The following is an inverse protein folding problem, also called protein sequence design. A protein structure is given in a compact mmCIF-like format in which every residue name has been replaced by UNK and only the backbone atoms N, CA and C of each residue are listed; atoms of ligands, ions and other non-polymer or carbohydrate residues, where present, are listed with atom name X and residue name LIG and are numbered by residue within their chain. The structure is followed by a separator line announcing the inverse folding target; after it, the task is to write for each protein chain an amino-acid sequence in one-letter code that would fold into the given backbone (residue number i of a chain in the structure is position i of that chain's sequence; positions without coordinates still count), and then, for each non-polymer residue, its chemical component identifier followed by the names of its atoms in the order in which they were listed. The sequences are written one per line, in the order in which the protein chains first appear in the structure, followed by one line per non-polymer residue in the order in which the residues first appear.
data_IF_181372852110
#
_entry.id   IF_181372852110
#
_cell.length_a   1.000
_cell.length_b   1.000
_cell.length_c   1.000
_cell.angle_alpha   90.00
_cell.angle_beta   90.00
_cell.angle_gamma   90.00
#
_symmetry.space_group_name_H-M   'P 1'
#
loop_
_entity.id
_entity.type
_entity.pdbx_description
1 polymer ?
#
# COMPACT_ATOMS: atom_id res chain seq x y z
N UNK A 1 21.29 -99.89 -51.52
CA UNK A 1 22.18 -98.84 -50.69
C UNK A 1 21.28 -98.20 -50.27
N UNK A 2 20.40 -98.46 -48.99
CA UNK A 2 20.04 -97.04 -48.03
C UNK A 2 18.98 -96.03 -48.44
N UNK A 3 18.11 -95.75 -48.70
CA UNK A 3 16.61 -95.10 -48.52
C UNK A 3 17.44 -93.72 -47.18
N UNK A 4 17.72 -93.06 -47.36
CA UNK A 4 18.04 -91.96 -46.33
C UNK A 4 16.72 -90.81 -46.68
N UNK A 5 15.46 -91.11 -45.64
CA UNK A 5 14.45 -89.85 -45.76
C UNK A 5 14.74 -88.21 -45.76
N UNK A 6 14.36 -87.49 -46.57
CA UNK A 6 14.50 -86.04 -46.55
C UNK A 6 13.86 -85.40 -44.69
N UNK A 7 13.71 -86.27 -43.63
CA UNK A 7 13.27 -85.54 -42.87
C UNK A 7 14.46 -84.62 -42.06
N UNK A 8 15.94 -84.40 -42.32
CA UNK A 8 16.22 -83.59 -41.58
C UNK A 8 16.03 -82.27 -42.33
N UNK A 9 16.35 -82.53 -43.78
CA UNK A 9 16.16 -81.00 -44.53
C UNK A 9 14.57 -80.57 -44.58
N UNK A 10 13.56 -81.63 -44.25
CA UNK A 10 12.25 -80.81 -43.71
C UNK A 10 12.53 -79.96 -42.45
N UNK A 11 13.10 -80.64 -41.25
CA UNK A 11 13.27 -79.92 -40.58
C UNK A 11 13.45 -78.57 -40.21
N UNK A 12 15.51 -78.35 -41.10
CA UNK A 12 16.14 -77.64 -41.66
C UNK A 12 14.72 -76.13 -41.90
N UNK A 13 14.42 -76.56 -43.52
CA UNK A 13 13.52 -75.50 -43.75
C UNK A 13 12.20 -75.05 -42.67
N UNK A 14 11.64 -76.16 -42.19
CA UNK A 14 10.65 -75.79 -40.96
C UNK A 14 11.10 -74.95 -39.65
N UNK A 15 12.71 -75.25 -38.96
CA UNK A 15 13.21 -74.15 -38.16
C UNK A 15 13.46 -72.79 -38.90
N UNK A 16 13.64 -72.59 -40.23
CA UNK A 16 14.15 -71.53 -40.70
C UNK A 16 12.96 -71.12 -40.66
N UNK A 17 12.04 -71.37 -41.28
CA UNK A 17 10.30 -70.81 -41.57
C UNK A 17 9.85 -69.98 -40.61
N UNK A 18 9.88 -70.73 -39.51
CA UNK A 18 9.62 -70.79 -38.35
C UNK A 18 10.36 -69.55 -37.56
N UNK A 19 11.99 -69.07 -37.64
CA UNK A 19 12.70 -67.67 -37.47
C UNK A 19 12.27 -67.14 -38.17
N UNK A 20 12.10 -67.30 -39.52
CA UNK A 20 11.54 -66.09 -39.82
C UNK A 20 10.00 -65.36 -39.90
N UNK A 21 9.18 -66.56 -39.54
CA UNK A 21 8.10 -66.04 -39.14
C UNK A 21 7.90 -65.24 -37.83
N UNK A 22 8.91 -65.91 -36.21
CA UNK A 22 9.32 -64.74 -35.26
C UNK A 22 10.15 -63.51 -35.52
N UNK A 23 10.84 -63.73 -36.48
CA UNK A 23 11.19 -62.22 -36.81
C UNK A 23 10.60 -61.18 -37.12
N UNK A 24 9.75 -61.74 -38.27
CA UNK A 24 8.37 -60.63 -39.04
C UNK A 24 7.65 -60.47 -37.40
N UNK A 25 7.32 -61.62 -36.80
CA UNK A 25 6.40 -60.99 -35.59
C UNK A 25 6.99 -60.33 -34.75
N UNK A 26 8.52 -61.08 -34.22
CA UNK A 26 8.97 -59.78 -33.33
C UNK A 26 9.19 -58.40 -33.82
N UNK A 27 9.70 -57.74 -35.48
CA UNK A 27 9.58 -56.94 -36.02
C UNK A 27 8.29 -56.19 -36.23
N UNK A 28 7.17 -56.65 -36.46
CA UNK A 28 6.00 -56.01 -36.08
C UNK A 28 5.42 -55.70 -34.99
N UNK A 29 5.77 -55.97 -33.91
CA UNK A 29 5.51 -55.90 -32.34
C UNK A 29 6.64 -54.95 -31.88
N UNK A 30 7.78 -54.92 -32.34
CA UNK A 30 8.92 -54.34 -31.69
C UNK A 30 9.37 -52.77 -32.28
N UNK A 31 8.62 -51.65 -31.14
CA UNK A 31 8.27 -50.39 -31.62
C UNK A 31 10.15 -49.82 -31.70
N UNK A 32 10.10 -48.25 -32.19
CA UNK A 32 10.84 -47.64 -32.82
C UNK A 32 10.59 -46.37 -32.76
N UNK A 33 10.92 -45.53 -31.69
CA UNK A 33 10.22 -44.36 -31.71
C UNK A 33 11.22 -43.61 -33.22
N UNK A 34 10.47 -42.88 -33.61
CA UNK A 34 10.85 -41.56 -34.63
C UNK A 34 10.79 -39.86 -33.78
N UNK A 35 12.19 -39.76 -34.25
CA UNK A 35 12.17 -38.48 -33.49
C UNK A 35 12.45 -37.36 -34.29
N UNK A 36 12.29 -36.20 -33.60
CA UNK A 36 12.59 -35.25 -34.72
C UNK A 36 14.26 -34.31 -34.00
N UNK A 37 14.84 -34.22 -34.67
CA UNK A 37 16.17 -33.72 -33.99
C UNK A 37 16.23 -32.09 -33.99
N UNK A 38 16.78 -31.34 -33.21
CA UNK A 38 16.88 -29.65 -33.23
C UNK A 38 17.96 -29.00 -31.93
N UNK A 39 18.60 -28.49 -32.69
CA UNK A 39 19.63 -27.84 -32.26
C UNK A 39 18.79 -26.81 -30.92
N UNK A 40 18.99 -26.52 -29.72
CA UNK A 40 18.62 -25.91 -28.64
C UNK A 40 19.50 -24.96 -27.91
N UNK A 41 19.11 -24.17 -27.16
CA UNK A 41 19.83 -23.72 -26.00
C UNK A 41 18.89 -23.21 -25.16
N UNK A 42 19.89 -23.40 -23.83
CA UNK A 42 19.19 -23.33 -22.61
C UNK A 42 18.73 -21.82 -22.09
N UNK A 43 17.58 -21.32 -21.95
CA UNK A 43 17.00 -20.02 -21.66
C UNK A 43 16.72 -19.97 -20.44
N UNK A 44 16.60 -18.84 -19.30
CA UNK A 44 15.81 -19.06 -17.92
C UNK A 44 14.57 -19.18 -18.22
N UNK A 45 13.65 -19.81 -17.26
CA UNK A 45 12.28 -20.03 -17.51
C UNK A 45 11.19 -18.68 -17.23
N UNK A 46 12.07 -17.86 -16.90
CA UNK A 46 11.41 -16.50 -16.54
C UNK A 46 12.34 -15.80 -17.36
N UNK A 47 11.78 -14.37 -17.49
CA UNK A 47 12.77 -13.48 -17.69
C UNK A 47 13.52 -12.29 -16.89
N UNK A 48 14.46 -12.20 -17.26
CA UNK A 48 15.48 -11.59 -16.17
C UNK A 48 15.22 -10.34 -15.63
N UNK A 49 15.15 -10.61 -14.41
CA UNK A 49 14.18 -9.20 -13.49
C UNK A 49 15.35 -8.25 -13.28
N UNK A 50 14.87 -7.50 -13.85
CA UNK A 50 15.64 -5.89 -13.56
C UNK A 50 15.23 -5.21 -12.54
N UNK A 51 16.16 -4.47 -11.93
CA UNK A 51 16.01 -4.02 -10.44
C UNK A 51 16.47 -2.39 -11.00
N UNK A 52 15.32 -1.66 -10.45
CA UNK A 52 15.97 -0.03 -10.88
C UNK A 52 15.85 0.45 -9.61
N UNK A 53 16.27 1.83 -9.64
CA UNK A 53 16.20 2.53 -8.52
C UNK A 53 15.30 3.09 -8.34
N UNK A 54 14.03 3.20 -7.66
CA UNK A 54 12.97 4.21 -7.94
C UNK A 54 12.92 5.63 -7.75
N UNK A 55 13.90 6.30 -6.52
CA UNK A 55 13.79 7.32 -6.18
C UNK A 55 15.35 7.36 -6.41
N UNK A 56 15.99 7.04 -6.65
CA UNK A 56 17.50 7.20 -6.90
C UNK A 56 18.49 7.70 -5.87
N UNK A 57 19.56 7.99 -5.99
CA UNK A 57 20.65 8.46 -4.59
C UNK A 57 21.85 8.13 -5.07
N UNK A 58 22.65 8.42 -3.78
CA UNK A 58 23.72 8.05 -3.67
C UNK A 58 24.25 6.87 -3.72
N UNK A 59 25.20 6.34 -4.18
CA UNK A 59 25.58 4.66 -3.87
C UNK A 59 25.91 4.24 -2.37
N UNK A 60 25.66 4.24 -1.43
CA UNK A 60 26.65 4.04 -0.13
C UNK A 60 28.25 2.64 -0.60
N UNK A 61 27.00 1.61 -0.67
CA UNK A 61 27.62 0.12 -0.46
C UNK A 61 26.90 -0.91 -1.88
N UNK A 62 28.06 -1.71 -2.14
CA UNK A 62 27.63 -2.67 -3.47
C UNK A 62 28.18 -4.05 -2.83
N UNK A 63 26.92 -4.89 -2.59
CA UNK A 63 27.50 -5.93 -1.74
C UNK A 63 27.87 -6.82 -2.81
N UNK A 64 27.45 -7.05 -3.90
CA UNK A 64 27.34 -7.84 -5.28
C UNK A 64 28.50 -7.43 -6.17
N UNK A 65 28.49 -8.89 -6.98
CA UNK A 65 29.46 -8.62 -8.11
C UNK A 65 28.64 -9.53 -9.14
N UNK A 66 29.12 -9.30 -10.55
CA UNK A 66 28.26 -9.98 -11.49
C UNK A 66 28.84 -11.67 -11.79
N UNK A 67 28.03 -12.57 -11.93
CA UNK A 67 28.42 -14.11 -11.47
C UNK A 67 28.07 -14.22 -10.48
N UNK A 68 27.55 -13.70 -9.06
CA UNK A 68 27.52 -14.21 -7.88
C UNK A 68 26.05 -14.57 -7.70
N UNK A 69 25.69 -15.58 -7.21
CA UNK A 69 24.38 -16.12 -6.66
C UNK A 69 24.06 -15.34 -5.30
N UNK A 70 23.04 -14.96 -5.34
CA UNK A 70 22.17 -13.86 -4.59
C UNK A 70 20.50 -14.94 -4.25
N UNK A 71 20.24 -14.97 -2.89
CA UNK A 71 19.16 -15.33 -2.52
C UNK A 71 17.93 -14.85 -2.64
N UNK A 72 17.01 -14.96 -2.62
CA UNK A 72 15.72 -13.87 -2.46
C UNK A 72 15.85 -13.14 -1.23
N UNK A 73 15.54 -12.25 -0.99
CA UNK A 73 15.54 -10.70 -0.08
C UNK A 73 16.58 -10.72 0.30
N UNK A 74 17.81 -11.19 0.20
CA UNK A 74 19.17 -10.36 0.08
C UNK A 74 19.85 -9.41 -0.39
N UNK A 75 20.44 -8.27 0.29
CA UNK A 75 20.70 -7.10 -0.04
C UNK A 75 21.84 -6.78 -0.96
N UNK A 76 21.47 -6.15 -2.14
CA UNK A 76 22.43 -5.85 -3.22
C UNK A 76 23.16 -4.59 -3.07
N UNK A 77 22.37 -3.57 -3.45
CA UNK A 77 23.01 -2.11 -3.19
C UNK A 77 22.03 -1.62 -2.09
N UNK A 78 23.31 -0.45 -1.56
CA UNK A 78 22.62 0.27 -0.33
C UNK A 78 22.78 1.67 -0.65
N UNK A 79 21.77 2.34 -1.33
CA UNK A 79 21.68 3.77 -1.18
C UNK A 79 21.79 4.69 -0.01
N UNK A 80 22.65 5.92 0.33
CA UNK A 80 22.51 6.82 0.76
C UNK A 80 21.38 6.90 1.76
N UNK A 81 20.66 6.41 2.89
CA UNK A 81 19.51 6.55 3.39
C UNK A 81 19.58 8.11 4.37
N UNK A 82 20.42 9.01 4.53
CA UNK A 82 20.69 10.07 5.63
C UNK A 82 19.81 11.08 5.04
N UNK A 83 19.54 11.67 3.95
CA UNK A 83 18.48 12.37 3.61
C UNK A 83 17.06 11.63 3.78
N UNK A 84 17.02 10.84 3.26
CA UNK A 84 15.68 9.92 3.56
C UNK A 84 14.87 9.66 5.33
N UNK A 85 15.96 9.55 6.43
CA UNK A 85 15.92 9.12 7.55
C UNK A 85 15.93 10.74 8.01
N UNK A 86 16.50 11.71 7.30
CA UNK A 86 15.96 12.85 8.04
C UNK A 86 14.73 13.34 7.88
N UNK A 87 14.03 13.31 6.64
CA UNK A 87 12.67 13.37 6.32
C UNK A 87 11.76 12.81 7.12
N UNK A 88 11.88 11.79 7.47
CA UNK A 88 11.30 11.02 8.28
C UNK A 88 11.51 11.80 9.89
N UNK A 89 12.45 11.63 10.00
CA UNK A 89 12.71 12.01 11.42
C UNK A 89 11.84 13.74 11.77
N UNK A 90 12.64 15.06 10.98
CA UNK A 90 11.45 16.45 10.55
C UNK A 90 9.69 15.27 10.52
N UNK A 91 9.50 14.69 9.65
CA UNK A 91 7.78 14.35 9.66
C UNK A 91 7.50 14.26 11.34
N UNK A 92 8.47 13.30 11.78
CA UNK A 92 8.19 12.44 13.14
C UNK A 92 7.97 13.64 14.19
N UNK A 93 8.91 14.45 14.47
CA UNK A 93 9.15 15.52 14.83
C UNK A 93 7.84 16.58 15.28
N UNK A 94 7.42 16.96 14.17
CA UNK A 94 6.13 17.72 13.49
C UNK A 94 4.84 16.74 14.11
N UNK A 95 4.78 15.43 13.70
CA UNK A 95 3.68 15.01 13.74
C UNK A 95 3.24 15.01 15.61
N UNK A 96 4.59 14.73 16.22
CA UNK A 96 4.90 14.72 17.83
C UNK A 96 4.70 16.33 18.49
N UNK A 97 4.61 17.33 17.53
CA UNK A 97 4.54 18.45 18.04
C UNK A 97 2.95 18.76 18.35
N UNK A 98 2.22 18.09 16.79
CA UNK A 98 0.74 19.05 16.55
C UNK A 98 -0.02 17.27 17.26
N UNK A 99 0.38 16.16 17.55
CA UNK A 99 -0.11 15.49 19.05
C UNK A 99 -0.62 15.81 19.91
N UNK A 100 0.75 16.59 20.58
CA UNK A 100 0.46 17.27 22.38
C UNK A 100 -0.35 18.83 21.92
N UNK A 101 -0.59 19.12 20.92
CA UNK A 101 -1.16 20.39 20.37
C UNK A 101 -2.68 20.48 20.61
N UNK A 102 -2.93 18.54 19.58
CA UNK A 102 -4.41 18.25 19.85
C UNK A 102 -4.63 18.16 20.96
N UNK A 103 -4.02 17.27 21.99
CA UNK A 103 -4.51 17.02 22.60
C UNK A 103 -4.47 18.39 24.35
N UNK A 104 -3.76 19.08 24.00
CA UNK A 104 -4.00 20.65 24.54
C UNK A 104 -5.33 21.35 24.15
N UNK A 105 -5.47 21.25 22.99
CA UNK A 105 -6.64 22.13 22.26
C UNK A 105 -7.84 21.06 22.71
N UNK A 106 -7.90 19.84 22.55
CA UNK A 106 -8.96 19.23 23.30
C UNK A 106 -9.79 19.12 24.86
N UNK A 107 -8.49 19.72 25.70
CA UNK A 107 -8.47 19.34 26.79
C UNK A 107 -9.14 20.86 26.79
N UNK A 108 -9.01 22.03 26.39
CA UNK A 108 -9.49 23.46 26.37
C UNK A 108 -10.89 23.28 25.39
N UNK A 109 -11.12 22.82 24.69
CA UNK A 109 -12.22 22.67 24.04
C UNK A 109 -13.83 21.67 24.88
N UNK A 110 -13.17 20.66 25.69
CA UNK A 110 -13.80 20.04 26.53
C UNK A 110 -13.87 20.51 28.03
N UNK A 111 -13.24 21.82 28.13
CA UNK A 111 -12.81 22.10 29.29
C UNK A 111 -12.41 21.01 30.24
N UNK A 112 -11.36 20.33 30.03
CA UNK A 112 -10.92 18.90 30.80
C UNK A 112 -9.35 19.76 31.19
N UNK A 113 -8.75 18.57 32.06
CA UNK A 113 -7.58 18.56 32.56
C UNK A 113 -6.32 18.27 31.21
N UNK A 114 -5.41 19.27 31.18
CA UNK A 114 -4.66 18.69 29.82
C UNK A 114 -4.29 17.43 30.42
N UNK A 115 -3.76 16.51 29.90
CA UNK A 115 -3.17 14.93 29.64
C UNK A 115 -2.52 14.58 28.57
N UNK A 116 -0.88 14.61 28.96
CA UNK A 116 -0.10 14.86 27.86
C UNK A 116 -0.07 13.01 26.93
N UNK A 117 0.04 13.05 25.76
CA UNK A 117 -0.15 11.68 25.19
C UNK A 117 1.15 11.24 25.74
N UNK A 118 1.01 9.53 25.86
CA UNK A 118 2.16 9.04 26.47
C UNK A 118 3.49 8.84 25.29
N UNK A 119 3.33 8.87 24.06
CA UNK A 119 4.15 8.52 23.40
C UNK A 119 5.03 10.15 22.72
N UNK A 120 4.50 11.36 23.11
CA UNK A 120 5.23 12.30 23.07
C UNK A 120 5.80 12.42 24.47
N UNK A 121 5.24 11.85 25.23
CA UNK A 121 5.73 12.11 26.89
C UNK A 121 7.46 11.10 26.93
N UNK A 122 7.45 10.45 25.68
CA UNK A 122 8.63 9.65 25.83
C UNK A 122 9.50 9.92 24.55
N UNK A 123 9.37 10.64 23.29
CA UNK A 123 10.03 11.21 22.62
C UNK A 123 10.38 12.36 22.22
N UNK A 124 9.44 13.31 23.14
CA UNK A 124 9.87 14.84 22.91
C UNK A 124 9.03 14.83 23.92
N UNK A 125 9.92 15.16 25.28
CA UNK A 125 9.43 15.72 26.38
C UNK A 125 9.52 17.30 26.45
N UNK A 126 10.33 18.16 25.82
CA UNK A 126 10.10 19.37 25.58
C UNK A 126 9.32 19.90 25.23
N UNK A 127 8.54 19.10 23.90
CA UNK A 127 6.79 19.61 23.29
C UNK A 127 5.99 19.63 24.78
N UNK A 128 5.91 18.69 25.43
CA UNK A 128 5.10 18.18 26.28
C UNK A 128 5.36 19.84 27.54
N UNK A 129 6.05 20.29 27.93
CA UNK A 129 6.73 21.28 28.72
C UNK A 129 5.65 22.58 27.96
N UNK A 130 6.48 22.61 26.64
CA UNK A 130 5.94 23.72 26.31
C UNK A 130 4.74 23.99 26.03
N UNK A 131 4.01 22.82 25.64
CA UNK A 131 2.18 22.84 25.72
C UNK A 131 1.54 23.11 27.26
N UNK A 132 2.18 22.48 28.17
CA UNK A 132 1.83 22.44 29.44
C UNK A 132 1.59 24.02 30.01
N UNK A 133 3.19 24.82 29.48
CA UNK A 133 2.94 26.01 29.61
C UNK A 133 2.09 27.01 28.83
N UNK A 134 1.47 26.94 27.85
CA UNK A 134 0.49 27.36 26.51
C UNK A 134 -0.91 26.96 27.61
N UNK A 135 -1.13 25.81 27.90
CA UNK A 135 -2.24 25.43 28.22
C UNK A 135 -2.62 26.49 29.69
N UNK A 136 -1.68 26.40 30.62
CA UNK A 136 -1.53 27.26 31.61
C UNK A 136 -2.66 28.56 31.73
N UNK A 137 -1.07 29.41 30.29
CA UNK A 137 -1.28 30.59 29.78
C UNK A 137 -2.73 30.70 29.46
N UNK A 138 -3.45 29.71 28.56
CA UNK A 138 -4.83 29.95 27.94
C UNK A 138 -5.56 29.97 29.14
N UNK A 139 -5.49 29.07 30.24
CA UNK A 139 -6.29 28.82 31.19
C UNK A 139 -6.56 30.12 31.85
N UNK A 140 -5.13 30.63 32.16
CA UNK A 140 -5.40 31.69 33.10
C UNK A 140 -6.35 33.12 31.95
N UNK A 141 -5.99 33.23 30.66
CA UNK A 141 -6.13 34.42 30.01
C UNK A 141 -8.34 34.02 30.18
N UNK A 142 -8.31 32.82 29.70
CA UNK A 142 -10.14 33.02 29.80
C UNK A 142 -10.65 33.15 30.99
N UNK A 143 -9.58 32.59 32.43
CA UNK A 143 -10.11 32.81 33.89
C UNK A 143 -10.36 34.84 33.97
N UNK A 144 -9.45 35.39 33.64
CA UNK A 144 -8.96 36.56 33.75
C UNK A 144 -10.37 37.57 32.72
N UNK A 145 -10.69 37.11 31.70
CA UNK A 145 -11.80 37.40 30.99
C UNK A 145 -13.05 37.08 31.44
N UNK A 146 -13.08 35.57 31.81
CA UNK A 146 -14.73 35.33 32.52
C UNK A 146 -14.92 36.76 34.18
N UNK A 147 -13.89 36.39 34.78
CA UNK A 147 -13.54 37.14 36.14
C UNK A 147 -14.20 38.81 35.60
N UNK A 148 -13.75 39.50 34.36
CA UNK A 148 -13.72 40.69 34.35
C UNK A 148 -15.31 40.55 34.22
N UNK A 149 -16.16 39.89 33.45
CA UNK A 149 -17.46 39.89 32.65
C UNK A 149 -18.46 39.40 33.95
N UNK A 150 -18.00 38.77 35.26
CA UNK A 150 -18.72 38.21 36.43
C UNK A 150 -18.44 39.50 37.51
N UNK A 151 -17.32 40.91 37.62
CA UNK A 151 -17.18 42.08 37.57
C UNK A 151 -18.07 42.79 36.95
N UNK A 152 -18.90 42.70 35.57
CA UNK A 152 -19.50 43.51 35.34
C UNK A 152 -21.07 42.84 35.88
N UNK A 153 -21.55 41.72 36.05
CA UNK A 153 -22.61 41.43 36.89
C UNK A 153 -22.66 41.72 37.83
N UNK A 154 -21.72 41.85 38.67
CA UNK A 154 -22.03 42.16 40.17
C UNK A 154 -22.23 43.86 39.91
N UNK A 155 -21.46 44.51 39.10
CA UNK A 155 -21.76 46.06 39.31
C UNK A 155 -23.41 46.05 38.60
N UNK A 156 -23.63 45.70 37.50
CA UNK A 156 -25.29 45.66 37.30
C UNK A 156 -26.62 44.96 38.98
N UNK A 157 -25.99 44.40 39.05
CA UNK A 157 -26.68 43.73 40.58
C UNK A 157 -26.46 44.99 41.73
N UNK A 158 -25.44 45.58 42.30
CA UNK A 158 -25.47 46.59 42.47
C UNK A 158 -26.77 48.01 42.13
N UNK A 159 -26.30 48.02 40.93
CA UNK A 159 -27.56 49.08 40.05
C UNK A 159 -28.61 48.76 40.79
N UNK A 160 -29.00 47.57 40.37
CA UNK A 160 -30.17 46.89 40.51
C UNK A 160 -30.54 47.20 42.47
N UNK A 161 -29.94 46.79 43.20
CA UNK A 161 -30.14 47.14 44.51
C UNK A 161 -30.57 48.73 44.79
N UNK A 162 -29.76 49.74 44.31
CA UNK A 162 -30.28 51.08 44.25
C UNK A 162 -31.17 51.44 43.92
N UNK A 163 -31.27 50.89 42.65
CA UNK A 163 -32.57 51.23 41.75
C UNK A 163 -34.08 50.53 42.67
N UNK A 164 -34.27 49.12 43.47
CA UNK A 164 -35.20 48.72 44.36
C UNK A 164 -35.37 49.75 45.61
N UNK A 165 -33.88 49.96 46.38
CA UNK A 165 -34.30 51.45 47.41
C UNK A 165 -34.92 52.67 47.04
N UNK A 166 -34.64 53.07 45.70
CA UNK A 166 -34.61 54.40 45.75
C UNK A 166 -36.46 53.62 45.07
N UNK A 167 -36.89 52.80 44.94
CA UNK A 167 -38.34 52.30 44.60
C UNK A 167 -39.22 52.27 45.85
N UNK A 168 -38.62 51.59 47.02
CA UNK A 168 -39.46 51.55 48.20
C UNK A 168 -39.55 52.70 48.92
N UNK A 169 -38.11 54.03 48.94
CA UNK A 169 -38.12 55.11 49.68
C UNK A 169 -39.65 55.77 48.47
N UNK A 170 -39.59 56.04 47.31
CA UNK A 170 -41.32 56.67 46.51
C UNK A 170 -42.18 55.60 46.95
N UNK A 171 -42.26 54.65 47.35
CA UNK A 171 -43.25 53.78 47.37
C UNK A 171 -44.03 54.05 48.96
N UNK A 172 -43.01 54.28 49.74
CA UNK A 172 -43.38 54.55 51.67
C UNK A 172 -44.04 55.96 50.97
N UNK A 173 -43.25 56.88 50.60
CA UNK A 173 -43.65 58.23 50.28
C UNK A 173 -45.14 58.52 49.70
N UNK A 174 -45.19 57.76 48.63
CA UNK A 174 -46.51 57.34 48.12
C UNK A 174 -47.79 57.27 48.92
N UNK A 175 -47.28 56.09 49.63
CA UNK A 175 -48.36 55.87 50.88
C UNK A 175 -48.85 56.51 51.63
N UNK A 176 -47.44 57.00 52.08
CA UNK A 176 -48.28 58.08 53.31
C UNK A 176 -48.94 59.41 53.09
N UNK A 177 -48.24 59.83 51.57
CA UNK A 177 -49.14 60.62 51.61
C UNK A 177 -49.88 60.28 50.76
N UNK A 178 -50.41 59.59 50.45
CA UNK A 178 -51.98 58.99 49.38
C UNK A 178 -52.94 58.52 50.67
N UNK A 179 -52.84 58.11 51.98
CA UNK A 179 -53.25 57.92 53.05
C UNK A 179 -53.65 59.52 53.53
N UNK A 180 -52.91 60.46 53.94
CA UNK A 180 -52.96 61.91 54.05
C UNK A 180 -54.31 61.93 53.07
N UNK A 181 -54.07 62.17 51.95
CA UNK A 181 -55.17 62.26 51.06
C UNK A 181 -56.52 62.19 51.12
N UNK A 182 -56.29 60.84 51.22
CA UNK A 182 -57.99 60.07 51.70
C UNK A 182 -58.16 60.41 52.97
N UNK A 183 -57.92 61.00 53.93
CA UNK A 183 -58.38 61.32 54.94
C UNK A 183 -59.18 63.02 54.80
N UNK A 184 -58.01 63.91 54.09
CA UNK A 184 -57.89 64.90 53.74
C UNK A 184 -59.41 65.85 53.45
N UNK A 185 -59.03 64.58 52.07
CA UNK A 185 -59.88 64.77 51.35
C UNK A 185 -61.72 65.27 51.43
N UNK A 186 -62.35 64.18 52.47
CA UNK A 186 -63.64 64.23 52.67
C UNK A 186 -63.63 65.58 53.59
N UNK A 187 -62.89 66.25 54.49
CA UNK A 187 -62.75 67.23 55.56
C UNK A 187 -62.87 68.55 54.72
N UNK A 188 -63.13 68.84 53.13
CA UNK A 188 -62.86 69.92 52.27
C UNK A 188 -64.38 70.44 52.57
N UNK A 189 -65.22 69.24 52.76
CA UNK A 189 -66.62 69.50 52.36
C UNK A 189 -67.56 70.17 53.70
N UNK A 190 -66.89 70.57 54.93
CA UNK A 190 -67.00 70.80 56.36
C UNK A 190 -66.32 71.78 56.43
N UNK A 191 -65.70 72.43 55.19
CA UNK A 191 -64.76 73.93 55.24
C UNK A 191 -63.61 73.58 56.66
N UNK A 192 -63.16 72.22 57.07
CA UNK A 192 -62.30 72.51 57.89
C UNK A 192 -60.83 72.21 57.44
N UNK A 193 -60.27 72.35 56.17
CA UNK A 193 -59.42 72.61 55.21
C UNK A 193 -59.60 73.35 53.71
N UNK A 194 -58.06 74.10 53.78
CA UNK A 194 -58.32 75.02 52.41
C UNK A 194 -58.19 74.12 51.29
N UNK A 195 -58.67 74.22 49.86
CA UNK A 195 -58.40 73.88 48.83
C UNK A 195 -56.79 73.74 48.60
N UNK A 196 -56.22 75.06 48.79
CA UNK A 196 -54.89 74.43 48.49
C UNK A 196 -54.02 73.73 48.85
N UNK A 197 -54.24 73.29 50.54
CA UNK A 197 -53.53 72.27 50.75
C UNK A 197 -53.50 71.04 50.30
N UNK A 198 -55.24 70.70 49.92
CA UNK A 198 -55.58 69.43 49.10
C UNK A 198 -54.88 69.61 47.92
N UNK A 199 -54.68 70.88 46.95
CA UNK A 199 -54.21 70.65 45.55
C UNK A 199 -52.50 70.25 45.65
N UNK A 200 -51.78 70.58 47.22
CA UNK A 200 -50.86 70.87 47.83
C UNK A 200 -50.30 69.08 47.28
N UNK A 201 -51.45 68.52 48.51
CA UNK A 201 -51.20 66.79 48.48
C UNK A 201 -51.73 65.82 47.62
N UNK A 202 -52.26 66.21 46.39
CA UNK A 202 -52.50 65.49 45.55
C UNK A 202 -51.41 65.92 44.19
N UNK A 203 -50.62 67.41 44.48
CA UNK A 203 -49.53 67.15 43.63
C UNK A 203 -48.00 66.33 44.42
N UNK A 204 -48.35 66.38 45.72
CA UNK A 204 -46.92 65.31 46.50
C UNK A 204 -47.33 63.90 45.85
N UNK A 205 -48.24 63.61 45.86
CA UNK A 205 -49.19 62.02 45.71
C UNK A 205 -48.93 61.74 44.30
N UNK A 206 -48.87 62.30 43.55
CA UNK A 206 -48.64 62.68 41.85
C UNK A 206 -46.77 62.61 41.94
N UNK A 207 -46.29 63.76 42.35
CA UNK A 207 -45.22 63.17 42.34
C UNK A 207 -44.52 61.55 43.00
N UNK A 208 -44.67 61.37 43.84
CA UNK A 208 -44.16 60.34 44.35
C UNK A 208 -45.08 58.89 43.56
N UNK A 209 -46.26 59.14 43.30
CA UNK A 209 -46.00 57.82 41.97
C UNK A 209 -45.38 57.72 40.60
N UNK A 210 -45.07 59.14 40.42
CA UNK A 210 -44.38 59.16 39.32
C UNK A 210 -42.93 58.73 39.90
N UNK A 211 -42.64 59.14 40.85
CA UNK A 211 -41.03 58.86 41.19
C UNK A 211 -40.49 56.87 41.51
N UNK A 212 -42.10 56.55 41.94
CA UNK A 212 -42.02 55.07 42.06
C UNK A 212 -42.35 54.32 40.46
N UNK A 213 -42.92 54.86 40.03
CA UNK A 213 -43.26 54.54 38.66
C UNK A 213 -41.85 54.65 37.68
N UNK A 214 -41.10 55.23 38.00
CA UNK A 214 -39.75 55.82 37.19
C UNK A 214 -38.44 54.44 37.61
N UNK A 215 -38.71 54.40 38.97
CA UNK A 215 -37.90 53.88 39.52
C UNK A 215 -37.93 52.18 39.29
N UNK A 216 -39.45 51.44 39.32
CA UNK A 216 -39.69 50.78 38.63
C UNK A 216 -39.42 50.37 36.88
N UNK A 217 -39.75 51.10 36.16
CA UNK A 217 -39.13 51.47 35.06
C UNK A 217 -37.54 51.17 35.05
N UNK A 218 -36.96 51.65 35.52
CA UNK A 218 -35.13 51.78 36.04
C UNK A 218 -35.25 50.09 36.43
N UNK A 219 -35.87 49.37 37.59
CA UNK A 219 -35.46 47.86 38.06
C UNK A 219 -35.62 47.18 36.64
N UNK A 220 -36.62 47.66 36.07
CA UNK A 220 -37.12 46.35 34.92
C UNK A 220 -35.68 46.68 33.56
N UNK A 221 -35.49 47.83 33.49
CA UNK A 221 -33.88 47.55 32.71
C UNK A 221 -33.24 47.69 32.78
N UNK A 222 -32.89 47.59 33.94
CA UNK A 222 -31.39 47.19 35.01
C UNK A 222 -31.49 45.36 35.09
N UNK A 223 -32.57 44.69 35.13
CA UNK A 223 -32.88 43.55 35.20
C UNK A 223 -32.49 43.09 33.38
N UNK A 224 -32.90 43.78 32.82
CA UNK A 224 -32.70 43.02 31.52
C UNK A 224 -31.20 43.44 30.94
N UNK A 225 -30.19 44.34 31.56
CA UNK A 225 -28.64 44.17 31.23
C UNK A 225 -28.14 43.20 32.45
N UNK A 226 -28.80 42.71 33.66
CA UNK A 226 -28.54 41.92 34.35
C UNK A 226 -28.37 40.33 33.40
N UNK A 227 -29.61 40.57 32.77
CA UNK A 227 -29.57 39.58 32.13
C UNK A 227 -28.32 39.02 30.64
N UNK A 228 -28.78 40.52 30.09
CA UNK A 228 -27.73 40.62 29.19
C UNK A 228 -25.92 40.07 29.86
N UNK A 229 -25.48 40.61 31.02
CA UNK A 229 -23.99 40.54 31.60
C UNK A 229 -23.89 38.97 31.92
N UNK A 230 -25.25 38.13 32.46
CA UNK A 230 -25.05 37.23 31.98
C UNK A 230 -25.24 36.31 31.41
N UNK A 231 -25.44 36.29 29.87
CA UNK A 231 -25.15 35.61 28.68
C UNK A 231 -24.06 36.06 28.18
N UNK A 232 -23.49 37.39 28.59
CA UNK A 232 -21.66 37.61 28.35
C UNK A 232 -20.60 36.48 28.90
N UNK A 233 -21.24 36.89 30.12
CA UNK A 233 -20.27 34.96 31.09
C UNK A 233 -20.33 34.08 30.02
N UNK A 234 -21.40 33.49 29.14
CA UNK A 234 -21.20 32.66 28.69
C UNK A 234 -20.90 32.21 26.84
N UNK A 235 -20.72 33.59 26.67
CA UNK A 235 -20.58 34.00 25.64
C UNK A 235 -19.15 33.77 25.31
N UNK A 236 -18.41 34.68 26.48
CA UNK A 236 -16.81 34.49 26.65
C UNK A 236 -16.38 32.95 26.78
N UNK A 237 -17.00 31.93 27.71
CA UNK A 237 -16.74 30.94 27.69
C UNK A 237 -16.83 30.04 26.42
N UNK A 238 -18.30 30.28 25.43
CA UNK A 238 -18.27 29.80 24.14
C UNK A 238 -17.31 30.05 23.17
N UNK A 239 -16.78 31.09 23.29
CA UNK A 239 -15.76 31.94 22.24
C UNK A 239 -14.59 31.12 22.46
N UNK A 240 -14.09 30.72 23.71
CA UNK A 240 -12.53 30.08 23.69
C UNK A 240 -12.95 29.09 23.54
N UNK A 241 -14.05 28.05 23.73
CA UNK A 241 -14.18 26.92 23.31
C UNK A 241 -14.54 26.86 21.38
N UNK A 242 -14.96 27.54 21.24
CA UNK A 242 -14.97 27.10 19.85
C UNK A 242 -13.69 27.85 18.91
N UNK A 243 -13.13 28.49 19.48
CA UNK A 243 -11.85 28.76 19.02
C UNK A 243 -11.05 27.70 19.08
N UNK A 244 -10.58 27.21 20.38
CA UNK A 244 -9.99 25.67 20.80
C UNK A 244 -10.52 24.40 19.48
N UNK A 245 -11.79 24.72 19.73
CA UNK A 245 -12.23 23.86 18.57
C UNK A 245 -12.11 24.06 16.86
N UNK A 246 -11.50 25.12 16.09
CA UNK A 246 -11.97 25.10 15.01
C UNK A 246 -9.70 24.92 14.84
N UNK A 247 -9.03 25.68 15.71
CA UNK A 247 -7.93 24.97 16.00
C UNK A 247 -7.27 23.61 16.27
N UNK A 248 -8.39 23.09 16.89
CA UNK A 248 -8.78 21.75 17.02
C UNK A 248 -8.21 20.70 15.72
N UNK A 249 -9.40 21.64 14.48
CA UNK A 249 -10.05 20.67 13.60
C UNK A 249 -8.68 20.74 12.21
N UNK A 250 -8.03 22.19 12.38
CA UNK A 250 -6.83 22.33 11.40
C UNK A 250 -5.96 21.60 11.86
N UNK A 251 -5.73 21.40 13.06
CA UNK A 251 -4.50 20.28 14.03
C UNK A 251 -4.61 18.79 13.31
N UNK A 252 -6.01 18.87 13.51
CA UNK A 252 -6.25 16.85 13.21
C UNK A 252 -6.08 17.06 11.83
N UNK A 253 -6.91 17.64 11.05
CA UNK A 253 -6.32 17.84 9.54
C UNK A 253 -5.10 17.77 9.13
N UNK A 254 -4.26 18.72 9.73
CA UNK A 254 -2.82 18.69 9.54
C UNK A 254 -2.16 17.11 10.18
N UNK A 255 -2.46 16.33 11.32
CA UNK A 255 -2.15 15.39 11.44
C UNK A 255 -2.13 14.06 10.60
N UNK A 256 -3.70 14.20 10.23
CA UNK A 256 -3.95 13.00 9.18
C UNK A 256 -3.12 13.34 8.14
N UNK A 257 -2.57 14.52 7.46
CA UNK A 257 -1.92 14.84 5.81
C UNK A 257 -0.94 14.16 6.40
N UNK A 258 -0.03 14.76 7.52
CA UNK A 258 1.32 13.98 8.81
C UNK A 258 1.41 12.66 7.95
N UNK A 259 0.50 12.15 8.89
CA UNK A 259 0.40 10.90 8.97
C UNK A 259 0.22 9.73 7.40
N UNK A 260 -0.49 10.07 6.85
CA UNK A 260 -0.05 9.65 5.15
C UNK A 260 1.42 9.74 4.80
N UNK A 261 1.61 11.11 4.73
CA UNK A 261 3.31 11.74 4.02
C UNK A 261 4.07 11.10 5.24
N UNK A 262 3.91 10.11 6.60
CA UNK A 262 4.92 9.00 6.93
C UNK A 262 4.91 7.66 6.06
N UNK A 263 3.75 7.77 5.94
CA UNK A 263 4.32 5.81 5.53
C UNK A 263 4.94 5.97 4.04
N UNK A 264 4.33 7.32 3.18
CA UNK A 264 5.20 7.34 1.89
C UNK A 264 6.87 7.48 2.14
N UNK A 265 7.55 8.36 2.88
CA UNK A 265 8.47 8.67 3.47
C UNK A 265 9.59 7.31 4.35
N UNK A 266 7.92 6.48 4.93
CA UNK A 266 8.64 5.35 5.19
C UNK A 266 9.13 4.34 4.31
N UNK A 267 8.67 4.51 3.47
CA UNK A 267 8.90 3.74 2.25
C UNK A 267 9.79 4.06 1.39
N UNK A 268 10.22 5.12 1.35
CA UNK A 268 11.17 5.27 0.43
C UNK A 268 12.73 4.89 1.16
N UNK A 269 12.52 5.50 2.46
CA UNK A 269 13.77 4.63 3.58
C UNK A 269 13.90 2.97 3.31
N UNK A 270 12.85 2.26 3.16
CA UNK A 270 12.60 1.39 2.61
C UNK A 270 13.56 0.68 1.25
N UNK A 271 12.93 1.39 0.45
CA UNK A 271 13.51 1.94 -1.38
C UNK A 271 15.04 1.77 -1.27
N UNK A 272 15.35 2.39 -0.29
CA UNK A 272 17.25 2.90 -0.46
C UNK A 272 18.06 1.68 0.21
N UNK A 273 17.58 0.26 0.23
CA UNK A 273 18.07 -1.13 0.51
C UNK A 273 17.44 -1.52 -0.82
N UNK A 274 18.02 -2.28 -2.16
CA UNK A 274 17.84 -2.60 -3.18
C UNK A 274 18.03 -4.40 -2.47
N UNK A 275 16.62 -5.00 -2.53
CA UNK A 275 17.12 -6.88 -2.55
C UNK A 275 16.26 -7.27 -3.62
N UNK A 276 17.25 -8.37 -3.69
CA UNK A 276 16.84 -9.52 -4.74
C UNK A 276 15.61 -9.81 -4.46
N UNK A 277 14.38 -9.64 -5.51
CA UNK A 277 12.99 -10.55 -5.33
C UNK A 277 12.77 -12.29 -5.73
N UNK A 278 13.96 -12.96 -5.99
CA UNK A 278 14.15 -14.49 -6.46
C UNK A 278 15.56 -14.67 -6.12
N UNK A 279 15.47 -15.65 -5.74
CA UNK A 279 16.71 -16.47 -6.14
C UNK A 279 17.46 -16.57 -7.51
N UNK A 280 18.77 -16.09 -7.42
CA UNK A 280 19.35 -15.91 -8.88
C UNK A 280 20.75 -15.89 -9.36
N UNK A 281 21.45 -15.89 -10.85
CA UNK A 281 22.83 -15.44 -10.58
C UNK A 281 22.86 -13.79 -11.46
N UNK A 282 23.71 -12.62 -10.53
CA UNK A 282 23.40 -11.43 -10.94
C UNK A 282 23.97 -11.76 -12.53
N UNK A 283 23.54 -11.33 -13.43
CA UNK A 283 23.84 -10.98 -15.08
C UNK A 283 24.96 -10.12 -15.06
N UNK A 284 23.95 -8.43 -14.84
CA UNK A 284 25.02 -7.52 -15.36
C UNK A 284 24.65 -6.74 -14.03
N UNK A 285 25.87 -5.69 -13.60
CA UNK A 285 25.71 -4.62 -12.66
C UNK A 285 26.12 -3.68 -13.05
N UNK A 286 25.26 -2.74 -13.42
CA UNK A 286 25.02 -1.38 -14.47
C UNK A 286 25.84 -0.81 -13.41
N UNK A 287 25.37 -0.25 -11.85
CA UNK A 287 26.01 0.57 -11.36
C UNK A 287 27.47 0.04 -10.20
N UNK A 288 28.34 0.24 -10.51
CA UNK A 288 29.67 -0.71 -10.65
C UNK A 288 30.41 1.10 -9.64
N UNK A 289 30.32 1.98 -9.48
CA UNK A 289 30.96 2.67 -8.51
C UNK A 289 30.55 3.92 -7.10
N UNK A 290 30.72 3.19 -5.75
CA UNK A 290 30.30 3.56 -4.47
C UNK A 290 30.66 4.90 -4.59
N UNK A 291 29.75 5.40 -4.44
CA UNK A 291 29.67 7.00 -4.25
C UNK A 291 29.43 7.93 -5.57
N UNK A 292 28.89 7.09 -6.73
CA UNK A 292 28.31 7.77 -7.79
C UNK A 292 26.68 7.88 -7.58
N UNK A 293 25.89 8.76 -8.14
CA UNK A 293 25.10 8.86 -8.26
C UNK A 293 24.04 8.29 -9.00
N UNK A 294 22.89 7.92 -9.07
CA UNK A 294 22.18 6.99 -9.43
C UNK A 294 20.52 7.85 -9.94
N UNK A 295 19.96 8.08 -11.73
CA UNK A 295 18.90 8.87 -11.40
C UNK A 295 17.37 7.74 -11.03
N UNK A 296 16.73 8.55 -11.16
CA UNK A 296 15.27 7.21 -10.50
C UNK A 296 15.18 6.81 -11.93
N UNK A 297 14.37 5.57 -11.36
CA UNK A 297 13.87 4.77 -12.86
C UNK A 297 14.72 4.25 -13.65
N UNK A 298 16.46 4.75 -13.15
CA UNK A 298 17.69 3.62 -13.60
C UNK A 298 17.53 2.40 -13.64
N UNK A 299 18.23 1.20 -14.76
CA UNK A 299 18.55 -0.27 -14.43
C UNK A 299 19.67 -0.26 -13.59
N UNK A 300 19.87 -0.97 -12.27
CA UNK A 300 21.05 -1.23 -11.38
C UNK A 300 21.15 -2.51 -11.51
N UNK A 301 20.57 -3.37 -11.53
CA UNK A 301 20.67 -4.91 -11.29
C UNK A 301 20.12 -5.69 -12.40
N UNK A 302 20.96 -6.50 -13.32
CA UNK A 302 19.95 -7.50 -13.56
C UNK A 302 20.20 -9.30 -13.31
N UNK A 303 19.45 -9.38 -12.99
CA UNK A 303 19.00 -11.23 -11.96
C UNK A 303 18.27 -12.45 -12.76
N UNK A 304 19.21 -13.22 -13.28
CA UNK A 304 18.26 -14.46 -14.07
C UNK A 304 17.73 -15.51 -12.77
N UNK A 305 17.09 -15.70 -12.33
CA UNK A 305 16.48 -16.48 -11.48
C UNK A 305 17.30 -17.95 -11.53
N UNK A 306 17.45 -18.19 -10.51
CA UNK A 306 18.06 -20.36 -10.59
C UNK A 306 17.14 -20.80 -10.28
N UNK A 307 16.47 -21.47 -11.15
CA UNK A 307 15.11 -22.30 -10.93
C UNK A 307 15.25 -23.78 -11.52
N UNK A 308 14.33 -24.97 -10.64
CA UNK A 308 14.58 -26.33 -10.82
C UNK A 308 14.21 -26.66 -11.89
N UNK A 309 13.67 -25.91 -13.07
CA UNK A 309 13.09 -26.26 -14.35
C UNK A 309 13.38 -25.54 -15.39
N UNK A 310 14.39 -25.73 -16.34
CA UNK A 310 14.73 -24.90 -17.62
C UNK A 310 14.43 -25.42 -18.61
N UNK A 311 13.69 -24.60 -19.38
CA UNK A 311 13.04 -24.08 -20.87
C UNK A 311 14.57 -24.12 -21.92
N UNK A 312 14.33 -25.00 -22.83
CA UNK A 312 15.33 -24.96 -23.74
C UNK A 312 14.69 -24.41 -25.16
N UNK A 313 15.03 -23.26 -25.60
CA UNK A 313 14.47 -23.07 -27.25
C UNK A 313 15.60 -23.74 -28.12
N UNK A 314 14.48 -24.41 -28.72
CA UNK A 314 15.56 -25.69 -29.96
C UNK A 314 14.59 -25.07 -31.29
N UNK A 315 15.90 -24.87 -32.29
CA UNK A 315 15.60 -24.63 -33.82
C UNK A 315 15.35 -26.33 -34.32
N UNK A 316 13.85 -26.00 -35.20
CA UNK A 316 13.55 -27.58 -35.71
C UNK A 316 13.14 -26.73 -37.50
N UNK A 317 13.92 -27.66 -38.22
CA UNK A 317 14.04 -27.13 -39.78
C UNK A 317 11.66 -27.29 -40.24
N UNK A 318 11.62 -26.13 -41.45
CA UNK A 318 10.23 -26.77 -41.47
C UNK A 318 9.93 -27.61 -42.02
N UNK A 319 10.75 -28.46 -42.44
CA UNK A 319 10.46 -29.75 -42.98
C UNK A 319 9.33 -30.91 -42.01
N UNK A 320 10.11 -30.80 -40.76
CA UNK A 320 9.59 -31.52 -39.81
C UNK A 320 8.24 -31.16 -38.56
N UNK A 321 8.10 -29.90 -39.12
CA UNK A 321 7.40 -28.96 -37.90
C UNK A 321 5.73 -30.13 -38.28
N UNK A 322 5.31 -30.31 -39.19
CA UNK A 322 4.45 -31.14 -39.47
C UNK A 322 3.43 -32.07 -38.35
N UNK A 323 4.73 -33.04 -38.35
CA UNK A 323 4.39 -33.72 -37.04
C UNK A 323 4.33 -33.34 -35.49
N UNK A 324 4.67 -32.20 -35.24
CA UNK A 324 5.19 -31.68 -33.53
C UNK A 324 3.97 -30.97 -33.47
N UNK A 325 3.53 -31.72 -32.07
CA UNK A 325 2.59 -31.35 -31.11
C UNK A 325 2.81 -30.84 -29.59
N UNK A 326 2.48 -29.64 -28.99
CA UNK A 326 2.47 -29.40 -27.47
C UNK A 326 1.99 -31.05 -26.80
N UNK A 327 3.28 -30.99 -25.83
CA UNK A 327 2.59 -32.18 -24.95
C UNK A 327 3.76 -33.75 -25.47
N UNK A 328 4.37 -33.55 -26.43
CA UNK A 328 4.73 -34.40 -26.63
C UNK A 328 6.36 -35.08 -26.24
N UNK A 329 7.03 -35.83 -25.59
CA UNK A 329 8.19 -36.20 -24.78
C UNK A 329 9.32 -35.98 -26.05
N UNK A 330 10.02 -35.32 -25.38
CA UNK A 330 11.38 -34.89 -26.09
C UNK A 330 12.43 -35.30 -24.51
N UNK A 331 13.81 -35.92 -25.76
CA UNK A 331 14.71 -36.06 -24.67
C UNK A 331 16.10 -35.18 -25.41
N UNK A 332 16.58 -34.31 -24.03
CA UNK A 332 17.57 -32.98 -24.42
C UNK A 332 18.95 -33.28 -23.65
N UNK A 333 19.85 -33.49 -24.81
CA UNK A 333 21.15 -34.20 -25.31
C UNK A 333 21.99 -32.69 -24.42
N UNK A 334 22.60 -32.36 -23.56
CA UNK A 334 23.73 -31.75 -23.67
C UNK A 334 24.96 -31.77 -23.99
N UNK A 335 25.38 -30.73 -25.35
CA UNK A 335 26.87 -30.53 -25.82
C UNK A 335 27.72 -30.82 -24.71
N UNK A 336 27.64 -29.70 -23.36
CA UNK A 336 28.81 -29.37 -22.88
C UNK A 336 29.00 -31.14 -21.74
N UNK A 337 27.80 -31.73 -22.37
CA UNK A 337 28.39 -33.44 -21.62
C UNK A 337 28.55 -34.13 -22.31
N UNK A 338 29.15 -35.47 -21.88
CA UNK A 338 28.78 -36.27 -23.16
C UNK A 338 27.68 -37.61 -22.74
N UNK A 339 26.92 -37.53 -23.61
CA UNK A 339 25.66 -38.42 -23.67
C UNK A 339 26.39 -39.74 -23.35
N UNK A 340 27.08 -39.86 -23.72
CA UNK A 340 27.38 -41.56 -23.66
C UNK A 340 27.68 -42.35 -21.85
N UNK A 341 27.77 -41.27 -21.08
CA UNK A 341 28.35 -41.74 -19.82
C UNK A 341 27.23 -40.95 -19.01
N UNK A 342 26.59 -39.70 -19.28
CA UNK A 342 25.15 -39.57 -18.24
C UNK A 342 23.97 -39.63 -19.19
N UNK A 343 23.27 -40.18 -20.14
CA UNK A 343 22.51 -40.16 -20.86
C UNK A 343 21.57 -38.93 -21.63
N UNK A 344 20.38 -38.81 -21.64
CA UNK A 344 19.69 -37.20 -21.82
C UNK A 344 18.96 -36.90 -20.84
N UNK A 345 18.54 -35.80 -20.79
CA UNK A 345 17.23 -35.34 -19.70
C UNK A 345 16.13 -35.61 -19.95
N UNK A 346 14.85 -36.12 -19.78
CA UNK A 346 13.35 -35.94 -20.20
C UNK A 346 12.85 -34.56 -20.01
N UNK A 347 12.62 -34.33 -21.34
CA UNK A 347 11.32 -32.97 -21.21
C UNK A 347 10.30 -33.42 -22.03
N UNK A 348 9.65 -32.26 -22.42
CA UNK A 348 7.93 -32.00 -22.82
C UNK A 348 8.30 -30.99 -23.59
N UNK A 349 7.69 -31.08 -25.24
CA UNK A 349 7.32 -30.28 -25.50
C UNK A 349 6.40 -29.19 -25.15
N UNK A 350 6.90 -27.93 -24.54
CA UNK A 350 5.75 -26.79 -24.28
C UNK A 350 5.05 -26.33 -25.29
N UNK A 351 5.62 -25.62 -26.01
CA UNK A 351 5.26 -24.58 -27.10
C UNK A 351 6.24 -24.64 -28.65
N UNK A 352 5.43 -24.09 -29.34
CA UNK A 352 5.63 -24.42 -30.76
C UNK A 352 5.26 -22.72 -31.49
N UNK A 353 6.52 -22.31 -31.86
CA UNK A 353 6.56 -20.77 -32.64
C UNK A 353 5.27 -20.76 -33.91
N UNK A 354 4.63 -20.07 -33.64
CA UNK A 354 3.65 -19.66 -34.83
C UNK A 354 4.02 -19.49 -36.42
N UNK A 355 4.99 -19.49 -36.34
CA UNK A 355 5.79 -18.69 -37.53
C UNK A 355 7.38 -18.94 -37.36
N UNK A 356 8.04 -19.08 -39.05
CA UNK A 356 9.81 -19.39 -38.84
C UNK A 356 10.37 -18.09 -38.77
N UNK A 357 11.49 -18.56 -38.46
CA UNK A 357 12.24 -17.33 -38.01
C UNK A 357 13.66 -17.36 -38.87
N UNK A 358 14.29 -16.73 -39.43
CA UNK A 358 15.37 -16.84 -40.41
C UNK A 358 16.76 -16.23 -39.72
N UNK A 359 17.87 -17.33 -40.03
CA UNK A 359 18.78 -16.90 -39.18
C UNK A 359 19.73 -16.10 -40.17
N UNK A 360 20.76 -15.14 -39.48
CA UNK A 360 21.44 -14.59 -40.43
C UNK A 360 22.08 -15.16 -41.22
N UNK A 361 22.16 -16.43 -41.16
CA UNK A 361 22.67 -17.11 -42.33
C UNK A 361 21.19 -17.35 -43.82
N UNK A 362 20.79 -17.27 -43.80
CA UNK A 362 19.32 -17.35 -44.39
C UNK A 362 18.04 -18.61 -44.64
N UNK A 363 18.86 -19.23 -43.54
CA UNK A 363 18.08 -20.77 -43.01
C UNK A 363 16.79 -20.07 -42.12
N UNK A 364 15.70 -20.73 -42.65
CA UNK A 364 14.35 -20.86 -41.99
C UNK A 364 14.21 -21.48 -41.25
N UNK A 365 13.90 -21.83 -39.75
CA UNK A 365 13.51 -22.31 -38.41
C UNK A 365 12.39 -22.12 -38.07
N UNK A 366 11.59 -23.05 -37.09
CA UNK A 366 10.49 -23.42 -36.18
C UNK A 366 11.35 -23.21 -35.13
N UNK A 367 11.06 -22.15 -34.15
CA UNK A 367 11.63 -22.33 -32.85
C UNK A 367 10.44 -22.73 -31.21
N UNK A 368 11.40 -23.78 -31.15
CA UNK A 368 10.10 -24.52 -30.20
C UNK A 368 10.86 -24.54 -28.77
N UNK A 369 9.99 -24.35 -27.36
CA UNK A 369 9.98 -24.33 -26.59
C UNK A 369 10.06 -25.99 -25.66
N UNK A 370 11.01 -26.70 -25.24
CA UNK A 370 10.67 -27.92 -24.07
C UNK A 370 11.51 -27.44 -22.59
N UNK A 371 10.73 -27.84 -22.01
CA UNK A 371 10.49 -28.20 -20.71
C UNK A 371 11.18 -29.21 -20.12
N UNK A 372 12.51 -29.27 -19.39
CA UNK A 372 12.99 -30.54 -18.26
C UNK A 372 12.03 -30.33 -17.37
N UNK A 373 12.10 -31.79 -17.07
CA UNK A 373 11.33 -32.45 -16.07
C UNK A 373 12.25 -32.20 -14.47
N UNK A 374 13.40 -31.72 -14.17
CA UNK A 374 14.53 -32.15 -13.29
C UNK A 374 15.59 -30.90 -13.64
N UNK A 375 15.78 -30.26 -13.28
CA UNK A 375 17.47 -28.97 -12.76
C UNK A 375 18.69 -29.84 -13.56
N UNK A 376 18.92 -30.84 -13.11
CA UNK A 376 19.81 -31.70 -12.96
C UNK A 376 19.69 -32.60 -13.78
N UNK A 377 21.56 -33.16 -13.95
CA UNK A 377 22.00 -34.53 -14.97
C UNK A 377 22.45 -35.52 -14.44
N UNK A 378 22.43 -36.94 -14.84
CA UNK A 378 22.98 -37.38 -13.71
C UNK A 378 22.63 -38.11 -12.26
N UNK A 379 23.12 -39.09 -11.54
CA UNK A 379 23.10 -39.41 -10.46
C UNK A 379 24.01 -37.87 -9.96
N UNK A 380 24.83 -37.51 -10.37
CA UNK A 380 25.88 -35.97 -9.66
C UNK A 380 25.16 -35.37 -9.60
N UNK A 381 24.08 -34.78 -10.39
CA UNK A 381 23.04 -33.68 -9.81
C UNK A 381 23.72 -32.17 -10.70
N UNK A 382 24.73 -32.26 -12.22
CA UNK A 382 25.37 -31.35 -12.67
C UNK A 382 24.68 -30.23 -13.11
N UNK A 383 24.87 -28.76 -12.76
CA UNK A 383 24.30 -27.77 -13.25
C UNK A 383 24.45 -27.20 -14.20
N UNK A 384 22.84 -26.88 -14.87
CA UNK A 384 22.78 -26.25 -16.34
C UNK A 384 22.74 -25.21 -16.05
N UNK A 385 23.27 -24.55 -17.05
CA UNK A 385 23.46 -22.81 -16.74
C UNK A 385 22.75 -21.97 -18.19
N UNK A 386 21.72 -21.00 -17.97
CA UNK A 386 21.37 -20.65 -19.17
C UNK A 386 22.92 -19.89 -20.04
N UNK A 387 22.13 -20.28 -21.25
CA UNK A 387 23.25 -20.27 -22.23
C UNK A 387 23.85 -21.59 -23.06
N UNK A 388 23.55 -22.46 -22.30
CA UNK A 388 24.41 -23.80 -22.42
C UNK A 388 23.65 -24.33 -23.98
N UNK A 389 24.37 -25.20 -24.83
CA UNK A 389 24.05 -25.77 -26.38
C UNK A 389 23.40 -27.63 -25.77
N UNK A 390 22.53 -27.56 -26.58
CA UNK A 390 21.83 -28.68 -25.82
C UNK A 390 21.28 -29.47 -27.46
N UNK A 391 21.46 -30.60 -28.14
CA UNK A 391 20.32 -30.96 -29.25
C UNK A 391 19.02 -31.60 -28.42
N UNK A 392 18.10 -31.10 -29.15
CA UNK A 392 16.79 -31.87 -28.48
C UNK A 392 16.23 -33.01 -30.21
N UNK A 393 15.74 -34.28 -28.95
CA UNK A 393 15.17 -35.13 -30.00
C UNK A 393 13.45 -35.05 -29.34
N UNK A 394 12.76 -34.50 -30.39
CA UNK A 394 11.63 -34.63 -30.14
C UNK A 394 10.96 -36.51 -30.35
N UNK A 395 10.13 -36.57 -29.54
CA UNK A 395 9.35 -38.09 -30.03
C UNK A 395 8.46 -37.28 -31.03
N UNK A 396 8.26 -38.07 -32.10
CA UNK A 396 7.07 -37.64 -33.13
C UNK A 396 6.39 -38.29 -33.14
N UNK A 397 6.74 -39.94 -33.50
CA UNK A 397 5.64 -41.21 -33.02
C UNK A 397 6.47 -42.50 -32.84
N UNK A 398 6.24 -43.70 -32.83
CA UNK A 398 6.42 -44.37 -32.74
C UNK A 398 6.20 -45.57 -34.76
N UNK A 399 6.94 -46.15 -34.67
CA UNK A 399 6.92 -46.95 -36.17
C UNK A 399 7.38 -48.62 -35.72
N UNK A 400 6.91 -49.58 -36.17
CA UNK A 400 7.03 -51.22 -35.68
C UNK A 400 8.86 -51.40 -36.78
N UNK A 401 9.98 -51.91 -36.35
CA UNK A 401 10.58 -52.47 -37.09
C UNK A 401 10.41 -52.60 -38.98
N UNK A 402 9.13 -53.47 -38.83
CA UNK A 402 8.88 -53.87 -40.26
C UNK A 402 8.30 -52.94 -41.35
N UNK A 403 7.95 -51.95 -40.46
CA UNK A 403 7.58 -50.61 -41.31
C UNK A 403 8.40 -49.92 -41.55
N UNK A 404 9.15 -49.42 -40.90
CA UNK A 404 10.79 -49.28 -41.28
C UNK A 404 11.32 -49.92 -42.32
N UNK A 405 11.66 -51.23 -42.41
CA UNK A 405 12.22 -51.88 -43.40
C UNK A 405 11.35 -52.21 -44.23
N UNK A 406 10.17 -51.74 -44.93
CA UNK A 406 9.40 -51.47 -45.86
C UNK A 406 8.82 -50.77 -46.50
N UNK A 407 9.47 -49.02 -45.84
CA UNK A 407 9.24 -47.95 -46.36
C UNK A 407 10.00 -47.92 -47.70
N UNK A 408 11.55 -48.43 -48.29
CA UNK A 408 11.27 -48.08 -49.27
C UNK A 408 10.56 -48.85 -50.39
N UNK A 409 10.00 -50.24 -50.00
CA UNK A 409 9.45 -50.81 -51.04
C UNK A 409 7.82 -50.12 -51.13
N UNK A 410 7.42 -49.75 -50.06
CA UNK A 410 6.39 -48.80 -50.09
C UNK A 410 6.41 -47.68 -51.00
N UNK A 411 7.66 -46.58 -50.83
CA UNK A 411 8.00 -45.56 -51.37
C UNK A 411 8.20 -45.95 -53.01
N UNK A 412 8.82 -46.92 -52.98
CA UNK A 412 8.71 -47.38 -54.73
C UNK A 412 7.88 -47.74 -55.26
N UNK A 413 6.91 -48.29 -54.68
CA UNK A 413 5.24 -48.53 -55.04
C UNK A 413 4.63 -47.61 -55.21
N UNK A 414 4.46 -46.54 -54.65
CA UNK A 414 3.40 -45.10 -54.80
C UNK A 414 4.30 -44.61 -55.95
N UNK A 415 5.54 -44.25 -56.02
CA UNK A 415 6.09 -43.09 -57.30
C UNK A 415 5.97 -43.88 -58.42
N UNK A 416 6.20 -45.45 -58.01
CA UNK A 416 5.42 -46.30 -60.17
C UNK A 416 4.73 -46.44 -60.15
N UNK A 417 3.22 -45.81 -59.66
CA UNK A 417 2.19 -45.92 -59.57
C UNK A 417 1.20 -44.25 -59.83
N UNK A 418 2.20 -43.33 -60.17
CA UNK A 418 1.88 -42.57 -60.03
C UNK A 418 2.16 -41.80 -61.54
N UNK A 419 1.69 -40.98 -62.51
CA UNK A 419 2.02 -40.01 -63.39
C UNK A 419 2.00 -38.50 -62.94
N UNK A 420 2.84 -37.95 -63.32
CA UNK A 420 2.66 -36.73 -62.66
C UNK A 420 1.76 -35.48 -63.43
#
# INVERSE_FOLDING_TARGET
MLRQEPLRARMLLRTIGIVIALSILWAAVAELDEVTRGEGKVIPSRQVQVLQSIDGGLVSEILVREGDVVDANQLLVKIDETRFVSSVKENRAQYLGLVARAARLKAMSDGKPFVPPPDVMKEAPEVVEQELQLYEAKRAEMNAAVSIARQQLVQRQQELNEAQAKRAQAAQGYDLTSKELSVTKPLINSGAVSEVELLRLERDVSRYRGERDMASAQITRVQAAINEAQRKIEEVELNFRNDAGKELSETTAKLSSLAEGSVALSDRVKQSSIRSPVKGTVKRLLVNTVGGVVQPGKDMIEIVPLEDALLLEARIQPRDIAFLRPGQPAIVKFTAYDFSIYGGLDGILEHIGADTVTDDKGNAFYTVRVRTNKPGFGDANLPIIPGMVAEVDIITGKKSVLAYLLKPVLRAKSVALTER
#
